data_IF_194146013228
#
_entry.id   IF_194146013228
#
_cell.length_a   1.000
_cell.length_b   1.000
_cell.length_c   1.000
_cell.angle_alpha   90.00
_cell.angle_beta   90.00
_cell.angle_gamma   90.00
#
_symmetry.space_group_name_H-M   'P 1'
#
loop_
_entity.id
_entity.type
_entity.pdbx_description
1 polymer ?
#
# COMPACT_ATOMS: atom_id res chain seq x y z
N UNK A 1 35.91 -16.60 24.99
CA UNK A 1 36.09 -16.49 22.95
C UNK A 1 35.02 -17.26 23.06
N UNK A 2 33.45 -16.88 22.61
CA UNK A 2 32.58 -17.38 21.24
C UNK A 2 31.51 -16.56 21.76
N UNK A 3 31.26 -15.44 20.96
CA UNK A 3 30.47 -14.71 20.14
C UNK A 3 30.94 -14.53 18.92
N UNK A 4 30.85 -15.53 18.14
CA UNK A 4 30.48 -15.39 16.60
C UNK A 4 29.51 -16.44 16.05
N UNK A 5 28.33 -16.66 16.05
CA UNK A 5 27.37 -17.39 15.30
C UNK A 5 26.28 -16.57 14.73
N UNK A 6 26.50 -16.15 13.62
CA UNK A 6 25.80 -16.09 12.62
C UNK A 6 24.55 -14.88 12.44
N UNK A 7 25.42 -14.03 12.15
CA UNK A 7 24.33 -12.94 11.18
C UNK A 7 24.51 -13.09 9.87
N UNK A 8 24.41 -14.51 9.10
CA UNK A 8 24.64 -14.94 7.57
C UNK A 8 23.46 -15.14 6.82
N UNK A 9 22.77 -15.39 7.92
CA UNK A 9 21.23 -15.82 7.05
C UNK A 9 20.19 -14.69 7.44
N UNK A 10 20.17 -14.05 8.15
CA UNK A 10 19.39 -12.50 7.92
C UNK A 10 20.42 -11.79 7.00
N UNK A 11 21.50 -11.31 6.87
CA UNK A 11 21.69 -11.04 5.93
C UNK A 11 21.44 -11.40 4.49
N UNK A 12 21.46 -12.58 4.73
CA UNK A 12 20.81 -13.63 3.09
C UNK A 12 19.36 -13.13 2.54
N UNK A 13 18.33 -13.25 3.42
CA UNK A 13 17.10 -13.17 3.31
C UNK A 13 17.14 -11.29 2.80
N UNK A 14 17.32 -10.58 3.92
CA UNK A 14 17.75 -9.19 3.31
C UNK A 14 18.30 -8.88 2.06
N UNK A 15 18.67 -9.75 1.34
CA UNK A 15 19.75 -9.38 -0.09
C UNK A 15 18.75 -10.28 -1.06
N UNK A 16 17.72 -11.68 -0.92
CA UNK A 16 17.04 -11.71 -1.76
C UNK A 16 15.50 -11.15 -1.79
N UNK A 17 14.94 -10.58 -0.81
CA UNK A 17 14.12 -9.52 -1.19
C UNK A 17 14.15 -8.44 -1.23
N UNK A 18 15.71 -7.74 -0.87
CA UNK A 18 16.10 -7.02 -2.03
C UNK A 18 15.63 -6.94 -3.40
N UNK A 19 16.34 -8.29 -4.12
CA UNK A 19 16.04 -8.95 -5.08
C UNK A 19 14.78 -8.56 -5.79
N UNK A 20 14.03 -9.48 -4.80
CA UNK A 20 12.40 -9.59 -5.01
C UNK A 20 11.91 -7.95 -5.28
N UNK A 21 12.12 -7.17 -4.49
CA UNK A 21 11.14 -6.02 -4.69
C UNK A 21 12.23 -5.42 -5.97
N UNK A 22 13.15 -5.47 -5.78
CA UNK A 22 13.46 -4.58 -7.39
C UNK A 22 12.97 -5.44 -8.47
N UNK A 23 12.83 -6.50 -8.70
CA UNK A 23 11.95 -7.61 -9.70
C UNK A 23 10.38 -6.87 -10.08
N UNK A 24 9.91 -6.82 -8.51
CA UNK A 24 8.53 -6.16 -8.60
C UNK A 24 8.26 -4.73 -9.23
N UNK A 25 9.82 -3.99 -8.59
CA UNK A 25 9.29 -2.87 -9.40
C UNK A 25 10.07 -2.04 -10.72
N UNK A 26 10.68 -3.03 -11.55
CA UNK A 26 11.21 -3.67 -12.83
C UNK A 26 9.66 -3.58 -13.54
N UNK A 27 9.11 -4.80 -12.70
CA UNK A 27 7.63 -5.58 -13.57
C UNK A 27 6.43 -3.94 -13.59
N UNK A 28 6.43 -3.66 -12.49
CA UNK A 28 5.40 -2.68 -12.35
C UNK A 28 5.53 -1.10 -13.18
N UNK A 29 6.85 -0.68 -13.56
CA UNK A 29 7.21 -0.13 -14.46
C UNK A 29 7.03 -0.21 -15.42
N UNK A 30 7.12 -1.27 -16.06
CA UNK A 30 6.33 -2.00 -17.49
C UNK A 30 5.10 -2.19 -17.24
N UNK A 31 4.24 -2.21 -16.56
CA UNK A 31 2.38 -2.37 -16.60
C UNK A 31 2.01 -0.97 -17.22
N UNK A 32 1.03 -1.19 -18.07
CA UNK A 32 0.72 -0.48 -18.91
C UNK A 32 -0.58 0.64 -17.90
N UNK A 33 -0.04 1.97 -17.58
CA UNK A 33 -1.08 2.84 -16.52
C UNK A 33 -1.93 3.45 -17.68
N UNK A 34 -2.99 3.39 -17.53
CA UNK A 34 -4.05 4.64 -18.12
C UNK A 34 -4.31 5.62 -17.49
N UNK A 35 -4.41 6.80 -17.26
CA UNK A 35 -5.44 7.40 -16.27
C UNK A 35 -6.62 7.72 -16.78
N UNK A 36 -8.01 7.25 -16.01
CA UNK A 36 -8.86 7.96 -16.05
C UNK A 36 -9.42 8.84 -16.17
N UNK A 37 -10.03 9.48 -17.46
CA UNK A 37 -10.17 10.77 -17.96
C UNK A 37 -11.48 11.06 -17.44
N UNK A 38 -11.37 12.67 -16.80
CA UNK A 38 -12.99 13.07 -16.28
C UNK A 38 -13.64 12.21 -15.24
N UNK A 39 -12.47 11.43 -14.11
CA UNK A 39 -12.79 11.32 -12.54
C UNK A 39 -13.15 12.46 -11.85
N UNK A 40 -14.45 12.56 -11.11
CA UNK A 40 -15.26 13.82 -10.38
C UNK A 40 -14.74 13.67 -8.81
N UNK A 41 -14.05 12.53 -8.36
CA UNK A 41 -14.29 11.85 -6.93
C UNK A 41 -12.66 10.91 -7.21
N UNK A 42 -11.56 11.02 -7.24
CA UNK A 42 -10.20 10.40 -6.97
C UNK A 42 -10.58 9.59 -5.43
N UNK A 43 -10.11 9.12 -5.04
CA UNK A 43 -9.30 8.40 -4.07
C UNK A 43 -8.02 7.69 -4.38
N UNK A 44 -6.97 7.49 -3.29
CA UNK A 44 -6.12 6.48 -3.51
C UNK A 44 -5.77 5.26 -1.85
N UNK A 45 -4.98 3.99 -2.51
CA UNK A 45 -5.00 3.37 -1.43
C UNK A 45 -3.60 3.07 -1.69
N UNK A 46 -2.81 2.79 0.02
CA UNK A 46 -2.07 1.82 -0.22
C UNK A 46 -2.00 0.27 0.07
N UNK A 47 -0.95 -0.24 -0.83
CA UNK A 47 -1.21 -2.09 -0.56
C UNK A 47 0.18 -1.93 -0.09
N UNK A 48 0.59 -2.32 1.50
CA UNK A 48 1.74 -2.36 1.80
C UNK A 48 2.37 -3.56 1.63
N UNK A 49 3.05 -3.74 1.31
CA UNK A 49 4.53 -5.03 1.20
C UNK A 49 5.49 -4.82 2.64
N UNK A 50 5.05 -5.99 3.51
CA UNK A 50 6.37 -6.15 4.49
C UNK A 50 6.55 -7.44 4.65
N UNK A 51 7.57 -7.86 5.98
CA UNK A 51 8.39 -8.63 6.71
C UNK A 51 7.72 -8.89 7.62
N UNK A 52 6.97 -10.14 7.88
CA UNK A 52 6.84 -10.83 9.22
C UNK A 52 8.33 -11.44 9.58
N UNK A 53 7.58 -12.01 11.11
CA UNK A 53 8.62 -13.07 11.13
C UNK A 53 8.63 -14.22 10.73
N UNK A 54 10.42 -14.31 10.49
CA UNK A 54 11.14 -15.62 9.52
C UNK A 54 11.46 -15.30 8.01
N UNK A 55 10.78 -13.74 7.28
CA UNK A 55 11.14 -13.38 6.87
C UNK A 55 10.30 -13.10 5.55
N UNK A 56 9.22 -13.38 5.49
CA UNK A 56 8.06 -13.84 4.35
C UNK A 56 7.15 -12.46 4.34
N UNK A 57 7.39 -12.15 3.02
CA UNK A 57 6.64 -11.10 2.41
C UNK A 57 5.06 -10.94 3.00
N UNK A 58 4.94 -10.35 3.18
CA UNK A 58 3.53 -10.14 3.94
C UNK A 58 2.80 -9.01 3.34
N UNK A 59 1.82 -8.81 2.90
CA UNK A 59 0.55 -8.04 2.78
C UNK A 59 -0.18 -7.13 4.31
N UNK A 60 -0.02 -6.17 4.62
CA UNK A 60 -0.97 -5.20 5.73
C UNK A 60 -1.89 -4.91 5.59
N UNK A 61 -3.33 -5.37 6.24
CA UNK A 61 -4.58 -4.73 5.92
C UNK A 61 -5.54 -4.18 7.22
N UNK A 62 -5.67 -3.00 6.71
CA UNK A 62 -7.14 -2.76 7.89
C UNK A 62 -8.41 -3.66 8.17
N UNK A 63 -8.99 -4.23 9.12
CA UNK A 63 -10.03 -4.81 9.26
C UNK A 63 -11.02 -3.87 10.10
N UNK A 64 -12.13 -3.25 9.70
CA UNK A 64 -12.58 -1.80 10.31
C UNK A 64 -13.45 -3.07 10.98
N UNK A 65 -13.86 -2.11 12.29
CA UNK A 65 -14.39 -2.35 14.00
C UNK A 65 -15.98 -3.00 13.53
N UNK A 66 -16.43 -4.05 14.07
CA UNK A 66 -17.65 -4.47 13.56
C UNK A 66 -18.47 -3.67 13.91
N UNK A 67 -18.54 -2.67 14.70
CA UNK A 67 -19.11 -1.42 15.77
C UNK A 67 -19.81 -0.36 14.93
N UNK A 68 -18.81 -0.02 13.86
CA UNK A 68 -19.11 1.26 12.31
C UNK A 68 -20.54 0.47 11.56
N UNK A 69 -21.36 2.28 11.73
CA UNK A 69 -22.71 1.87 11.13
C UNK A 69 -22.55 2.03 9.19
N UNK A 70 -21.43 1.71 9.02
CA UNK A 70 -21.33 1.39 7.50
C UNK A 70 -19.65 0.75 7.54
N UNK A 71 -19.80 -0.49 6.71
CA UNK A 71 -18.55 -1.31 5.94
C UNK A 71 -17.92 -1.59 7.60
N UNK A 72 -18.69 -2.70 8.54
CA UNK A 72 -18.47 -3.32 9.50
C UNK A 72 -17.42 -4.63 8.85
N UNK A 73 -16.19 -5.31 9.39
CA UNK A 73 -15.62 -6.20 9.07
C UNK A 73 -15.27 -6.31 8.44
N UNK A 74 -15.03 -5.30 7.07
CA UNK A 74 -14.58 -5.32 5.63
C UNK A 74 -13.50 -4.91 5.77
N UNK A 75 -12.80 -5.99 4.73
CA UNK A 75 -10.86 -6.20 5.11
C UNK A 75 -10.59 -4.45 4.03
N UNK A 76 -9.58 -3.50 4.34
CA UNK A 76 -9.85 -2.25 3.61
C UNK A 76 -7.82 -2.19 3.57
N UNK A 77 -7.25 -1.90 2.57
CA UNK A 77 -6.03 -0.93 2.58
C UNK A 77 -6.05 0.56 2.85
N UNK A 78 -4.84 0.93 3.11
CA UNK A 78 -5.07 2.22 4.09
C UNK A 78 -5.33 3.12 2.89
N UNK A 79 -6.29 4.33 3.34
CA UNK A 79 -6.42 5.05 1.79
C UNK A 79 -7.98 5.80 2.00
N UNK A 80 -7.88 6.55 0.93
CA UNK A 80 -8.86 7.87 1.34
C UNK A 80 -8.88 8.68 0.13
N UNK A 81 -9.98 9.62 -0.02
CA UNK A 81 -10.06 11.03 -0.87
C UNK A 81 -9.01 11.72 -1.23
N UNK A 82 -8.84 11.74 -2.58
CA UNK A 82 -7.59 13.07 -2.17
C UNK A 82 -8.36 14.44 -2.29
N UNK A 83 -7.36 14.68 -1.13
CA UNK A 83 -7.47 16.13 -0.80
C UNK A 83 -7.24 17.56 -1.12
N UNK A 84 -7.27 18.43 -1.01
CA UNK A 84 -6.83 19.94 -2.18
C UNK A 84 -5.50 20.02 -1.87
N UNK A 85 -5.09 19.27 -0.92
CA UNK A 85 -3.10 19.78 -0.29
C UNK A 85 -2.45 19.26 -0.71
N UNK A 86 -2.96 17.71 -1.75
CA UNK A 86 -1.93 16.16 -1.84
C UNK A 86 -1.73 16.57 -3.10
N UNK A 87 -0.30 16.56 -2.99
CA UNK A 87 0.50 17.00 -4.45
C UNK A 87 0.58 15.71 -5.57
N UNK A 88 -0.21 14.51 -5.04
CA UNK A 88 -0.36 13.37 -6.00
C UNK A 88 -1.36 12.77 -5.06
N UNK A 89 -2.08 11.16 -6.22
CA UNK A 89 -2.58 10.51 -5.17
C UNK A 89 -2.00 9.49 -4.29
N UNK A 90 -0.01 9.47 -4.75
CA UNK A 90 0.34 8.52 -3.77
C UNK A 90 0.95 9.84 -2.78
N UNK A 91 0.76 10.99 -2.75
CA UNK A 91 0.51 11.65 -1.35
C UNK A 91 -0.19 11.12 -0.59
N UNK A 92 -1.39 11.22 -1.11
CA UNK A 92 -3.07 10.73 -0.72
C UNK A 92 -2.98 9.30 -0.15
N UNK A 93 -2.18 8.71 -0.60
CA UNK A 93 -2.23 7.22 0.29
C UNK A 93 -1.56 7.41 1.26
N UNK A 94 -0.14 7.73 0.97
CA UNK A 94 0.99 7.91 2.32
C UNK A 94 0.27 8.61 3.15
N UNK A 95 -0.36 10.25 3.57
CA UNK A 95 -1.09 10.65 4.37
C UNK A 95 -2.53 9.34 5.06
N UNK A 96 -2.50 8.81 4.27
CA UNK A 96 -3.99 8.10 5.04
C UNK A 96 -3.62 7.19 5.56
N UNK A 97 -2.47 6.45 5.24
CA UNK A 97 -1.49 5.59 6.12
C UNK A 97 -1.20 5.86 7.26
N UNK A 98 -0.55 7.16 7.03
CA UNK A 98 -0.41 7.74 8.37
C UNK A 98 -1.15 7.90 9.43
N UNK A 99 -2.24 8.41 8.81
CA UNK A 99 -3.18 8.74 9.54
C UNK A 99 -3.94 7.69 10.46
N UNK A 100 -4.04 6.44 9.20
CA UNK A 100 -4.91 5.19 9.71
C UNK A 100 -4.37 4.16 11.03
N UNK A 101 -2.96 4.16 10.47
CA UNK A 101 -1.99 2.84 10.72
C UNK A 101 -1.16 3.58 11.77
N UNK A 102 -0.54 5.29 11.65
CA UNK A 102 0.39 5.72 12.26
C UNK A 102 2.05 5.22 11.54
N UNK A 103 1.64 4.62 10.26
CA UNK A 103 2.98 4.10 9.31
C UNK A 103 3.44 5.48 8.98
N UNK A 104 5.08 6.04 9.11
CA UNK A 104 5.27 7.40 8.84
C UNK A 104 5.83 6.83 7.49
N UNK A 105 5.45 8.00 6.55
CA UNK A 105 5.65 8.52 4.85
C UNK A 105 7.11 8.10 4.53
N UNK A 106 7.94 8.43 5.96
CA UNK A 106 9.26 8.42 5.69
C UNK A 106 9.99 6.97 5.71
N UNK A 107 9.14 6.02 6.07
CA UNK A 107 8.94 4.46 6.67
C UNK A 107 8.78 3.75 5.01
N UNK A 108 8.05 4.31 4.11
CA UNK A 108 7.15 3.31 3.09
C UNK A 108 8.21 4.12 1.65
N UNK A 109 9.12 2.91 1.12
CA UNK A 109 9.32 3.19 0.44
C UNK A 109 8.14 2.83 -1.35
N UNK A 110 7.88 3.95 -2.15
CA UNK A 110 7.03 3.39 -3.12
C UNK A 110 7.43 2.49 -4.30
N UNK A 111 7.18 1.51 -4.27
CA UNK A 111 7.69 0.69 -5.70
C UNK A 111 7.30 1.17 -6.92
N UNK A 112 5.86 1.72 -7.07
CA UNK A 112 5.33 1.95 -8.13
C UNK A 112 3.26 2.46 -8.33
N UNK A 113 3.14 2.52 -9.18
CA UNK A 113 1.64 2.36 -9.15
C UNK A 113 0.84 1.86 -9.78
N UNK A 114 -0.22 1.21 -9.37
CA UNK A 114 -1.13 0.34 -9.85
C UNK A 114 -2.61 0.69 -11.20
N UNK A 115 -2.27 0.06 -12.56
CA UNK A 115 -4.03 0.68 -13.35
C UNK A 115 -5.06 1.38 -12.41
N UNK A 116 -5.70 2.13 -12.47
CA UNK A 116 -6.59 3.24 -12.43
C UNK A 116 -7.89 2.49 -11.88
N UNK A 117 -8.51 2.04 -10.96
CA UNK A 117 -9.62 0.87 -11.61
C UNK A 117 -11.22 2.50 -11.02
N UNK A 118 -12.20 2.10 -12.05
CA UNK A 118 -13.35 2.84 -11.96
C UNK A 118 -14.20 1.83 -11.15
N UNK A 119 -14.96 2.95 -10.19
CA UNK A 119 -15.75 2.14 -9.14
C UNK A 119 -17.33 2.81 -9.33
N UNK A 120 -18.33 2.15 -10.10
CA UNK A 120 -19.51 2.50 -10.73
C UNK A 120 -20.06 3.25 -9.88
N UNK A 121 -20.70 4.04 -9.03
CA UNK A 121 -21.64 4.42 -8.26
C UNK A 121 -23.18 4.99 -9.51
N UNK A 122 -23.78 3.77 -8.92
CA UNK A 122 -25.57 4.02 -9.67
C UNK A 122 -26.21 4.67 -8.47
N UNK A 123 -27.14 5.19 -8.68
CA UNK A 123 -28.15 5.78 -7.77
C UNK A 123 -29.31 6.00 -8.51
N UNK A 124 -30.61 6.03 -7.96
CA UNK A 124 -32.05 5.99 -8.58
C UNK A 124 -32.49 7.17 -7.94
N UNK A 125 -32.16 8.37 -8.62
CA UNK A 125 -33.11 9.92 -7.98
C UNK A 125 -34.74 10.09 -8.03
N UNK A 126 -35.34 10.14 -7.50
CA UNK A 126 -36.73 10.60 -7.86
C UNK A 126 -37.25 11.43 -8.87
#
# INVERSE_FOLDING_TARGET
>A
EKLKKSSAPMARHVLEMKEQIGQLAARLAKLPRSRLKNATKRAAVLVPICTVKGGEPSILYNLRSQHMTSHAGEVSFPGGREEKGDASLVETALREAEEEMGLPRKRVTVLGQLEEVCVPFFALLP
#
